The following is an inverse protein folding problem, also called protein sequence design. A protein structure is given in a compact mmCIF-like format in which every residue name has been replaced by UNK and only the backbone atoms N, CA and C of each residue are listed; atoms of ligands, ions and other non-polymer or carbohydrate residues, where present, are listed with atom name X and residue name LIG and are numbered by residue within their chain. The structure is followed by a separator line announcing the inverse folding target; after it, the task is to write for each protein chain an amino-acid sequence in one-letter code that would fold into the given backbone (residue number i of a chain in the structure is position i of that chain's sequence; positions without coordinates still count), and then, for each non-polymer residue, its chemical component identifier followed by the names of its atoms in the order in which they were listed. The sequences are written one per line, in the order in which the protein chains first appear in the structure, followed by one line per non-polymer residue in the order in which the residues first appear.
data_IF_410549059953
#
_entry.id   IF_410549059953
#
_cell.length_a   1.000
_cell.length_b   1.000
_cell.length_c   1.000
_cell.angle_alpha   90.00
_cell.angle_beta   90.00
_cell.angle_gamma   90.00
#
_symmetry.space_group_name_H-M   'P 1'
#
loop_
_entity.id
_entity.type
_entity.pdbx_description
1 polymer ?
#
# COMPACT_ATOMS: atom_id res chain seq x y z
N UNK A 1 8.44 2.39 -16.10
CA UNK A 1 6.86 1.62 -15.03
C UNK A 1 5.98 2.53 -14.37
N UNK A 2 4.96 2.57 -14.32
CA UNK A 2 4.01 3.10 -13.35
C UNK A 2 3.24 2.00 -12.79
N UNK A 3 2.84 1.72 -11.79
CA UNK A 3 1.90 0.45 -10.47
C UNK A 3 1.08 1.57 -9.73
N UNK A 4 0.00 0.75 -9.70
CA UNK A 4 -1.01 1.84 -8.99
C UNK A 4 -1.77 0.28 -8.26
N UNK A 5 -2.20 0.61 -7.16
CA UNK A 5 -3.21 -0.05 -6.11
C UNK A 5 -3.93 0.44 -5.89
N UNK A 6 -5.55 0.23 -5.93
CA UNK A 6 -6.33 0.92 -4.47
C UNK A 6 -7.36 -0.09 -4.66
N UNK A 7 -7.71 0.21 -3.15
CA UNK A 7 -8.21 -0.83 -2.72
C UNK A 7 -9.18 0.62 -1.90
N UNK A 8 -10.50 -0.28 -1.10
CA UNK A 8 -11.46 0.15 -0.12
C UNK A 8 -11.13 -0.68 0.98
N UNK A 9 -11.10 -0.21 2.29
CA UNK A 9 -10.96 -0.83 3.44
C UNK A 9 -11.91 0.35 4.38
N UNK A 10 -13.32 -0.51 4.48
CA UNK A 10 -14.55 -0.20 5.31
C UNK A 10 -14.40 0.90 4.75
N UNK A 11 -14.77 2.50 5.33
CA UNK A 11 -15.01 3.67 4.73
C UNK A 11 -14.09 4.35 3.92
N UNK A 12 -12.55 3.44 4.11
CA UNK A 12 -11.62 4.26 3.72
C UNK A 12 -11.53 3.56 2.33
N UNK A 13 -10.73 4.98 1.59
CA UNK A 13 -10.42 4.65 0.31
C UNK A 13 -8.27 4.50 0.52
N UNK A 14 -7.55 3.39 -0.13
CA UNK A 14 -6.46 3.12 0.15
C UNK A 14 -5.97 3.11 -1.63
N UNK A 15 -4.89 4.21 -1.86
CA UNK A 15 -4.07 4.32 -2.92
C UNK A 15 -2.74 4.07 -2.83
N UNK A 16 -1.99 2.87 -3.27
CA UNK A 16 -0.69 3.16 -3.59
C UNK A 16 -0.04 3.65 -5.02
N UNK A 17 0.98 4.35 -4.85
CA UNK A 17 1.77 4.56 -6.19
C UNK A 17 3.12 4.29 -6.36
N UNK A 18 3.94 3.49 -7.22
CA UNK A 18 5.01 3.13 -7.54
C UNK A 18 5.53 3.42 -9.00
N UNK A 19 6.47 4.25 -8.89
CA UNK A 19 6.99 4.72 -10.54
C UNK A 19 8.56 4.27 -9.96
N UNK A 20 8.95 4.47 -11.02
CA UNK A 20 10.47 4.48 -11.32
C UNK A 20 10.95 5.01 -10.16
N UNK A 21 10.99 6.22 -9.41
CA UNK A 21 11.31 7.65 -9.03
C UNK A 21 10.92 7.65 -7.80
N UNK A 22 9.52 6.99 -7.21
CA UNK A 22 8.69 7.14 -5.84
C UNK A 22 8.10 6.18 -5.93
N UNK A 23 7.79 6.13 -4.68
CA UNK A 23 6.66 5.03 -3.74
C UNK A 23 5.66 6.35 -3.41
N UNK A 24 4.51 6.19 -2.94
CA UNK A 24 3.37 6.96 -2.15
C UNK A 24 2.44 6.52 -2.29
N UNK A 25 1.98 6.40 -0.75
CA UNK A 25 0.66 6.32 -0.08
C UNK A 25 -0.11 7.45 0.31
N UNK A 26 -1.47 7.16 -0.44
CA UNK A 26 -2.49 8.13 0.20
C UNK A 26 -3.61 7.27 0.58
N UNK A 27 -4.17 7.92 1.98
CA UNK A 27 -5.49 7.69 2.41
C UNK A 27 -6.41 8.78 2.60
N UNK A 28 -7.54 8.84 1.70
CA UNK A 28 -8.80 9.53 1.49
C UNK A 28 -7.96 10.77 0.49
N UNK A 29 -7.56 10.30 -0.38
CA UNK A 29 -6.94 11.07 -1.26
C UNK A 29 -5.74 12.06 -0.62
N UNK A 30 -5.24 12.17 0.70
CA UNK A 30 -4.15 12.92 1.63
C UNK A 30 -2.82 11.99 1.79
N UNK A 31 -1.59 12.58 0.98
CA UNK A 31 -0.45 11.41 0.77
C UNK A 31 -0.25 11.54 2.60
N UNK A 32 0.44 10.07 2.84
CA UNK A 32 0.77 9.97 4.42
C UNK A 32 2.01 9.66 4.18
N UNK A 33 2.87 9.26 3.16
CA UNK A 33 3.84 8.77 3.18
C UNK A 33 4.37 8.42 2.00
N UNK A 34 5.83 9.12 1.54
CA UNK A 34 6.37 9.12 0.47
C UNK A 34 7.95 8.28 0.76
N UNK A 35 8.23 7.55 -0.68
CA UNK A 35 10.14 7.18 -0.90
C UNK A 35 10.39 7.33 -2.30
N UNK A 36 10.98 8.50 -2.41
CA UNK A 36 11.86 8.99 -3.02
C UNK A 36 13.10 8.67 -3.67
N UNK A 37 13.37 8.00 -4.92
CA UNK A 37 14.68 7.45 -5.33
C UNK A 37 14.35 6.30 -6.02
N UNK A 38 15.56 5.66 -6.69
CA UNK A 38 15.74 4.12 -6.89
C UNK A 38 15.74 2.83 -5.88
N UNK A 39 14.86 2.15 -5.68
CA UNK A 39 14.99 1.27 -5.06
C UNK A 39 14.39 -0.13 -5.24
N UNK A 40 14.86 -1.28 -4.60
CA UNK A 40 14.08 -2.77 -5.71
C UNK A 40 13.17 -2.84 -4.37
N UNK A 41 13.33 -2.12 -2.96
CA UNK A 41 12.30 -2.85 -2.15
C UNK A 41 11.78 -1.24 -1.73
N UNK A 42 10.52 -1.04 -0.99
CA UNK A 42 10.66 0.27 -0.15
C UNK A 42 9.30 0.09 0.75
N UNK A 43 9.39 0.43 2.18
CA UNK A 43 8.09 0.39 2.82
C UNK A 43 7.38 1.88 2.79
N UNK A 44 6.09 1.65 3.42
CA UNK A 44 5.71 3.17 3.14
C UNK A 44 4.61 2.97 4.78
N UNK A 45 4.30 3.99 5.24
CA UNK A 45 3.72 4.34 6.71
C UNK A 45 2.53 4.60 6.55
N UNK A 46 1.29 4.37 6.90
CA UNK A 46 0.38 5.39 7.12
C UNK A 46 -0.68 5.16 8.62
N UNK A 47 -1.79 5.59 8.77
CA UNK A 47 -2.92 5.25 9.35
C UNK A 47 -4.17 5.79 9.08
N UNK A 48 -5.35 4.55 9.68
CA UNK A 48 -6.41 5.10 9.23
C UNK A 48 -7.38 4.98 10.63
N UNK A 49 -8.06 5.64 10.56
CA UNK A 49 -9.21 5.13 11.95
C UNK A 49 -10.50 4.15 11.23
N UNK A 50 -10.29 2.94 11.86
CA UNK A 50 -11.75 1.94 12.09
C UNK A 50 -12.90 2.38 12.31
N UNK A 51 -13.93 1.74 12.18
CA UNK A 51 -15.08 1.46 12.44
C UNK A 51 -15.72 2.14 13.89
N UNK A 52 -14.63 1.61 14.90
CA UNK A 52 -15.08 2.07 16.05
C UNK A 52 -14.29 2.97 16.29
N UNK A 53 -13.67 4.06 15.55
CA UNK A 53 -13.51 5.23 15.85
C UNK A 53 -11.34 5.14 16.45
N UNK A 54 -10.68 3.58 16.49
CA UNK A 54 -9.69 3.55 16.80
C UNK A 54 -8.67 3.66 15.98
N UNK A 55 -7.39 4.13 15.66
CA UNK A 55 -6.30 3.97 14.69
C UNK A 55 -5.85 2.83 14.39
N UNK A 56 -5.61 2.47 13.19
CA UNK A 56 -4.82 1.67 12.66
C UNK A 56 -4.06 1.90 11.82
N UNK A 57 -2.63 0.95 12.16
CA UNK A 57 -1.64 1.80 11.04
C UNK A 57 -1.93 0.69 10.00
N UNK A 58 -1.40 1.57 8.71
CA UNK A 58 -0.78 0.80 7.16
C UNK A 58 0.67 0.32 7.45
N UNK A 59 0.65 -0.55 6.50
CA UNK A 59 1.83 -0.88 5.96
C UNK A 59 1.85 -1.45 4.85
N UNK A 60 2.71 -0.52 3.59
CA UNK A 60 2.77 -1.14 2.16
C UNK A 60 4.08 -1.62 2.17
N UNK A 61 4.25 -2.83 1.88
CA UNK A 61 5.41 -3.50 1.18
C UNK A 61 5.55 -3.77 -0.26
N UNK A 62 6.77 -2.57 -0.90
CA UNK A 62 6.75 -2.83 -2.10
C UNK A 62 8.23 -3.84 -2.78
N UNK A 63 8.29 -4.56 -3.45
CA UNK A 63 9.16 -5.38 -3.99
C UNK A 63 9.30 -5.63 -5.20
N UNK A 64 10.83 -5.58 -5.73
CA UNK A 64 10.68 -5.61 -7.44
C UNK A 64 10.83 -7.06 -7.41
N UNK A 65 10.07 -7.58 -8.62
CA UNK A 65 9.67 -9.56 -8.23
C UNK A 65 10.08 -9.01 -9.78
N UNK A 66 10.68 -9.93 -10.38
CA UNK A 66 10.76 -10.32 -11.90
C UNK A 66 9.46 -11.52 -12.31
N UNK A 67 8.98 -10.71 -13.35
CA UNK A 67 8.80 -9.84 -13.97
C UNK A 67 7.81 -8.40 -13.11
N UNK A 68 7.23 -8.65 -12.43
CA UNK A 68 6.04 -7.67 -11.89
C UNK A 68 6.50 -6.77 -10.22
N UNK A 69 6.10 -5.74 -10.51
CA UNK A 69 6.41 -5.21 -8.67
C UNK A 69 5.70 -6.09 -7.95
N UNK A 70 5.61 -6.82 -6.79
CA UNK A 70 4.96 -7.38 -5.44
C UNK A 70 4.60 -5.81 -4.52
N UNK A 71 3.09 -5.84 -4.43
CA UNK A 71 2.73 -4.90 -3.49
C UNK A 71 1.66 -5.62 -2.04
N UNK A 72 2.29 -5.58 -0.99
CA UNK A 72 1.44 -5.88 0.17
C UNK A 72 1.10 -4.98 0.86
N UNK A 73 -0.31 -5.10 1.50
CA UNK A 73 -1.12 -4.33 2.05
C UNK A 73 -1.13 -4.57 3.45
N UNK A 74 -0.85 -3.96 4.38
CA UNK A 74 -1.43 -4.42 5.72
C UNK A 74 -1.94 -3.51 6.68
N UNK A 75 -2.85 -3.59 7.37
CA UNK A 75 -4.12 -3.06 8.06
C UNK A 75 -3.93 -3.49 9.78
N UNK A 76 -2.95 -3.25 10.81
CA UNK A 76 -2.79 -3.56 11.71
C UNK A 76 -1.86 -5.01 11.03
N UNK A 77 -2.00 -5.93 11.99
CA UNK A 77 -1.30 -7.29 11.92
C UNK A 77 -1.75 -8.26 11.24
N UNK A 78 -2.29 -8.03 9.75
CA UNK A 78 -3.13 -8.63 8.95
C UNK A 78 -2.74 -8.42 7.34
N UNK A 79 -2.42 -8.87 6.88
CA UNK A 79 -2.58 -8.87 5.17
C UNK A 79 -3.97 -8.58 4.47
N UNK A 80 -4.16 -7.69 3.89
CA UNK A 80 -5.32 -7.29 3.41
C UNK A 80 -5.37 -7.63 1.95
N UNK A 81 -4.20 -7.46 1.50
CA UNK A 81 -4.00 -7.40 -0.28
C UNK A 81 -2.56 -7.63 -0.90
N UNK A 82 -2.84 -8.46 -1.29
CA UNK A 82 -1.26 -8.75 -2.21
C UNK A 82 -1.25 -8.79 -3.40
N UNK A 83 -0.31 -8.60 -4.53
CA UNK A 83 -0.87 -8.98 -5.70
C UNK A 83 -0.42 -10.26 -6.48
N UNK A 84 0.80 -11.07 -5.14
CA UNK A 84 1.35 -12.01 -5.28
C UNK A 84 0.42 -12.99 -4.38
N UNK A 85 -0.74 -12.88 -3.84
CA UNK A 85 -1.95 -14.54 -3.24
C UNK A 85 -3.29 -13.77 -4.20
N UNK A 86 -3.22 -14.38 -5.21
CA UNK A 86 -4.99 -14.54 -5.74
C UNK A 86 -5.35 -15.61 -4.51
N UNK A 87 -5.93 -15.14 -3.98
CA UNK A 87 -7.42 -15.63 -3.00
C UNK A 87 -8.29 -16.05 -4.09
N UNK A 88 -8.63 -17.19 -4.95
CA UNK A 88 -9.72 -17.83 -5.48
C UNK A 88 -10.45 -17.36 -4.55
N UNK A 89 -11.64 -16.59 -4.40
CA UNK A 89 -12.96 -16.37 -3.73
C UNK A 89 -14.13 -16.79 -4.93
#
# INVERSE_FOLDING_TARGET
MRNTWKLKYEDHSIHVENTMLSDKLYVDGVLQDEHIGLHLSSRLYGKLKNNRGEWEDIKISLSAKCPNTECRIFIGERLIYSTGLQWNM
#
